data_IF_737101628025
#
_entry.id   IF_737101628025
#
_cell.length_a   1.000
_cell.length_b   1.000
_cell.length_c   1.000
_cell.angle_alpha   90.00
_cell.angle_beta   90.00
_cell.angle_gamma   90.00
#
_symmetry.space_group_name_H-M   'P 1'
#
loop_
_entity.id
_entity.type
_entity.pdbx_description
1 polymer ?
#
# COMPACT_ATOMS: atom_id res chain seq x y z
N UNK A 1 43.50 56.55 21.29
CA UNK A 1 44.54 55.41 20.94
C UNK A 1 43.62 53.96 21.43
N UNK A 2 43.76 53.28 20.60
CA UNK A 2 43.53 51.22 20.89
C UNK A 2 43.21 51.45 22.34
N UNK A 3 41.92 50.30 22.30
CA UNK A 3 41.69 48.82 21.90
C UNK A 3 41.60 47.46 23.59
N UNK A 4 40.78 46.97 23.58
CA UNK A 4 40.73 45.81 23.50
C UNK A 4 39.42 45.19 24.57
N UNK A 5 38.29 44.81 23.79
CA UNK A 5 37.52 43.47 23.66
C UNK A 5 37.75 42.54 24.91
N UNK A 6 36.32 41.87 25.15
CA UNK A 6 35.85 40.83 24.72
C UNK A 6 34.61 40.27 25.43
N UNK A 7 33.85 39.76 24.99
CA UNK A 7 33.32 38.46 25.87
C UNK A 7 31.98 38.79 26.11
N UNK A 8 30.90 38.32 24.94
CA UNK A 8 29.43 37.32 25.29
C UNK A 8 29.01 37.55 24.55
N UNK A 9 29.33 35.58 24.48
CA UNK A 9 29.05 34.83 23.42
C UNK A 9 27.42 34.37 23.78
N UNK A 10 26.76 33.62 22.75
CA UNK A 10 24.97 33.11 22.67
C UNK A 10 24.11 33.92 22.71
N UNK A 11 23.61 33.82 21.28
CA UNK A 11 22.10 32.82 21.03
C UNK A 11 21.94 32.71 19.67
N UNK A 12 21.73 31.47 19.34
CA UNK A 12 21.05 30.39 18.47
C UNK A 12 20.28 30.83 17.79
N UNK A 13 20.33 31.27 16.15
CA UNK A 13 18.77 30.80 15.60
C UNK A 13 19.61 30.30 14.58
N UNK A 14 19.28 29.00 14.90
CA UNK A 14 19.19 27.88 13.82
C UNK A 14 18.47 27.96 12.71
N UNK A 15 18.74 28.31 11.63
CA UNK A 15 17.66 28.81 10.67
C UNK A 15 17.17 27.06 10.67
N UNK A 16 15.77 27.14 10.81
CA UNK A 16 15.25 25.53 10.20
C UNK A 16 15.31 25.48 8.82
N UNK A 17 15.98 24.58 8.50
CA UNK A 17 15.82 23.40 7.17
C UNK A 17 14.16 22.93 7.49
N UNK A 18 13.72 23.61 6.71
CA UNK A 18 12.42 23.23 6.56
C UNK A 18 12.44 22.08 5.09
N UNK A 19 13.02 20.99 5.80
CA UNK A 19 12.96 19.54 4.89
C UNK A 19 12.30 19.43 4.39
N UNK A 20 11.47 19.91 3.30
CA UNK A 20 10.59 19.57 2.53
C UNK A 20 10.49 18.27 1.96
N UNK A 21 10.76 17.55 3.12
CA UNK A 21 10.17 16.18 2.69
C UNK A 21 8.79 15.99 2.41
N UNK A 22 7.94 16.27 1.27
CA UNK A 22 6.62 16.27 0.80
C UNK A 22 6.41 15.72 0.00
N UNK A 23 6.16 14.33 0.37
CA UNK A 23 5.54 13.49 -0.43
C UNK A 23 4.83 11.87 0.04
N UNK A 24 4.62 11.44 1.30
CA UNK A 24 4.44 10.48 1.88
C UNK A 24 3.03 10.86 2.17
N UNK A 25 2.48 12.35 2.46
CA UNK A 25 1.53 12.07 3.07
C UNK A 25 0.18 11.64 2.18
N UNK A 26 -0.72 10.62 2.54
CA UNK A 26 -1.78 10.68 1.75
C UNK A 26 -2.66 11.54 1.18
N UNK A 27 -2.90 11.40 0.25
CA UNK A 27 -3.64 11.96 -0.71
C UNK A 27 -5.85 11.64 -0.49
N UNK A 28 -6.55 12.14 -0.22
CA UNK A 28 -7.92 12.21 -0.41
C UNK A 28 -9.20 12.16 -1.04
N UNK A 29 -9.43 12.13 -1.60
CA UNK A 29 -10.95 12.46 -2.44
C UNK A 29 -12.14 11.68 -1.62
N UNK A 30 -13.24 12.32 -2.43
CA UNK A 30 -13.97 12.49 -1.75
C UNK A 30 -15.16 11.18 -3.27
N UNK A 31 -14.53 11.34 -3.88
CA UNK A 31 -15.15 9.71 -5.04
C UNK A 31 -13.89 9.33 -6.26
N UNK A 32 -14.10 8.40 -6.77
CA UNK A 32 -13.38 8.47 -8.16
C UNK A 32 -12.93 9.09 -9.35
N UNK A 33 -13.96 10.31 -9.42
CA UNK A 33 -14.21 10.85 -10.38
C UNK A 33 -13.63 12.44 -9.80
N UNK A 34 -13.37 12.97 -8.62
CA UNK A 34 -12.52 13.93 -8.19
C UNK A 34 -10.99 13.07 -8.15
N UNK A 35 -10.29 11.93 -8.53
CA UNK A 35 -8.76 11.90 -8.24
C UNK A 35 -8.30 12.33 -10.14
N UNK A 36 -7.79 13.49 -9.88
CA UNK A 36 -7.38 14.37 -11.60
C UNK A 36 -5.82 14.09 -11.61
N UNK A 37 -5.06 13.66 -10.46
CA UNK A 37 -3.48 13.02 -10.41
C UNK A 37 -3.05 11.81 -11.40
N UNK A 38 -2.75 11.78 -12.23
CA UNK A 38 -2.37 10.94 -13.27
C UNK A 38 -1.85 9.66 -12.49
N UNK A 39 -0.74 9.92 -11.72
CA UNK A 39 -0.11 8.45 -10.59
C UNK A 39 -1.19 8.12 -9.70
N UNK A 40 -2.19 8.86 -9.19
CA UNK A 40 -3.43 8.58 -8.32
C UNK A 40 -4.51 7.73 -9.38
N UNK A 41 -4.36 7.92 -10.26
CA UNK A 41 -5.51 7.39 -11.09
C UNK A 41 -4.98 5.98 -11.93
N UNK A 42 -3.55 6.28 -11.84
CA UNK A 42 -3.04 4.54 -12.34
C UNK A 42 -3.09 3.64 -11.50
N UNK A 43 -2.89 4.24 -10.04
CA UNK A 43 -3.22 3.58 -8.55
C UNK A 43 -4.32 3.54 -8.39
N UNK A 44 -5.51 3.92 -8.89
CA UNK A 44 -7.38 4.08 -8.54
C UNK A 44 -7.18 2.71 -9.81
N UNK A 45 -6.97 2.54 -10.86
CA UNK A 45 -7.06 1.63 -12.12
C UNK A 45 -6.54 0.27 -11.80
N UNK A 46 -5.32 0.50 -11.28
CA UNK A 46 -4.40 -1.10 -10.21
C UNK A 46 -4.91 -1.33 -9.44
N UNK A 47 -5.43 -0.99 -8.63
CA UNK A 47 -6.27 -1.45 -7.06
C UNK A 47 -8.05 -1.53 -7.52
N UNK A 48 -8.25 -1.24 -9.16
CA UNK A 48 -9.96 -1.40 -9.31
C UNK A 48 -10.90 -1.19 -8.41
N UNK A 49 -10.81 0.46 -7.97
CA UNK A 49 -11.16 1.27 -6.76
C UNK A 49 -12.89 1.04 -7.89
N UNK A 50 -13.97 0.77 -6.92
CA UNK A 50 -15.02 0.54 -7.60
C UNK A 50 -16.01 2.37 -7.76
N UNK A 51 -16.96 2.20 -8.97
CA UNK A 51 -17.27 3.71 -9.57
C UNK A 51 -17.99 4.22 -7.89
N UNK A 52 -18.75 3.45 -7.32
CA UNK A 52 -19.44 3.82 -5.75
C UNK A 52 -18.34 4.40 -4.64
N UNK A 53 -17.14 3.96 -4.68
CA UNK A 53 -16.18 4.48 -3.71
C UNK A 53 -16.31 5.87 -3.60
N UNK A 54 -16.32 5.80 -2.22
CA UNK A 54 -16.18 7.49 -1.47
C UNK A 54 -14.75 7.34 -0.13
N UNK A 55 -14.79 8.36 0.36
CA UNK A 55 -13.85 8.83 1.46
C UNK A 55 -11.98 8.11 1.27
N UNK A 56 -11.97 8.13 -0.08
CA UNK A 56 -11.15 7.60 -1.20
C UNK A 56 -9.28 8.08 -0.40
N UNK A 57 -8.58 7.31 0.24
CA UNK A 57 -7.19 7.69 0.40
C UNK A 57 -6.26 6.93 -0.16
N UNK A 58 -5.81 7.74 -1.12
CA UNK A 58 -4.16 6.79 -1.55
C UNK A 58 -2.96 7.34 -1.20
N UNK A 59 -2.21 6.54 -0.43
CA UNK A 59 -0.60 6.10 -0.79
C UNK A 59 0.27 5.73 -1.39
N UNK A 60 1.14 6.37 -2.39
CA UNK A 60 1.82 5.68 -3.30
C UNK A 60 3.25 6.12 -3.24
N UNK A 61 4.15 4.99 -3.81
CA UNK A 61 5.59 5.63 -4.09
C UNK A 61 6.05 4.95 -5.37
N UNK A 62 6.13 5.77 -6.31
CA UNK A 62 6.51 6.11 -8.20
C UNK A 62 7.62 5.29 -8.25
N UNK A 63 8.48 5.11 -7.45
CA UNK A 63 10.02 4.89 -8.01
C UNK A 63 9.86 3.18 -7.42
N UNK A 64 8.73 2.60 -6.36
CA UNK A 64 8.95 1.31 -6.27
C UNK A 64 7.85 0.63 -6.64
N UNK A 65 6.25 1.34 -7.16
CA UNK A 65 5.05 0.93 -7.86
C UNK A 65 4.17 0.42 -6.71
N UNK A 66 4.59 0.56 -5.29
CA UNK A 66 3.97 0.39 -4.38
C UNK A 66 2.80 1.21 -3.72
N UNK A 67 1.78 0.69 -3.27
CA UNK A 67 0.49 1.52 -3.40
C UNK A 67 -0.28 0.69 -2.12
N UNK A 68 -1.19 1.21 -1.16
CA UNK A 68 -1.94 1.85 -0.34
C UNK A 68 -3.14 2.24 -1.02
N UNK A 69 -4.50 1.98 -0.79
CA UNK A 69 -5.72 2.46 -0.78
C UNK A 69 -6.10 2.25 -0.01
N UNK A 70 -7.63 2.86 0.48
CA UNK A 70 -8.79 2.89 1.50
C UNK A 70 -9.86 3.72 1.04
N UNK A 71 -10.69 2.64 1.00
CA UNK A 71 -12.07 3.50 0.48
C UNK A 71 -13.11 2.67 1.15
N UNK A 72 -14.73 3.44 1.29
CA UNK A 72 -15.56 3.40 1.77
C UNK A 72 -16.67 2.65 0.27
N UNK A 73 -17.27 1.83 0.20
CA UNK A 73 -18.11 1.03 -1.00
C UNK A 73 -18.93 0.43 -0.23
N UNK A 74 -20.55 0.26 -1.47
CA UNK A 74 -21.85 -0.71 -0.59
C UNK A 74 -21.33 -2.00 -1.52
N UNK A 75 -19.98 -2.08 -2.37
CA UNK A 75 -19.79 -3.41 -3.35
C UNK A 75 -18.86 -4.09 -2.83
N UNK A 76 -18.43 -4.26 -1.13
CA UNK A 76 -17.63 -4.97 -0.82
C UNK A 76 -17.04 -6.72 -1.06
N UNK A 77 -18.23 -7.33 -1.10
CA UNK A 77 -18.33 -8.59 -1.19
C UNK A 77 -17.87 -8.53 -2.61
N UNK A 78 -18.42 -7.84 -3.69
CA UNK A 78 -18.95 -8.40 -5.06
C UNK A 78 -17.14 -8.03 -5.59
N UNK A 79 -16.64 -6.80 -4.85
CA UNK A 79 -15.25 -6.83 -4.84
C UNK A 79 -14.52 -8.31 -4.96
N UNK A 80 -14.31 -8.75 -3.74
CA UNK A 80 -13.31 -9.75 -3.19
C UNK A 80 -13.69 -11.23 -3.94
N UNK A 81 -15.38 -11.17 -4.98
CA UNK A 81 -15.62 -12.54 -5.35
C UNK A 81 -14.98 -12.03 -6.79
N UNK A 82 -15.02 -10.93 -7.69
CA UNK A 82 -14.77 -10.65 -8.81
C UNK A 82 -13.53 -10.62 -9.13
N UNK A 83 -12.27 -10.18 -7.90
CA UNK A 83 -11.15 -10.44 -8.26
C UNK A 83 -10.49 -11.69 -8.00
N UNK A 84 -11.06 -12.08 -7.15
CA UNK A 84 -10.51 -13.61 -7.05
C UNK A 84 -9.85 -13.71 -6.02
N UNK A 85 -10.27 -13.01 -4.72
CA UNK A 85 -9.12 -12.93 -3.90
C UNK A 85 -9.38 -13.96 -2.49
N UNK A 86 -8.50 -14.35 -2.36
CA UNK A 86 -8.39 -15.45 -1.03
C UNK A 86 -8.80 -15.19 0.49
N UNK A 87 -9.45 -15.77 0.96
CA UNK A 87 -8.92 -15.25 2.64
C UNK A 87 -7.66 -15.76 3.16
N UNK A 88 -7.45 -14.96 4.06
CA UNK A 88 -6.68 -15.31 4.69
C UNK A 88 -6.89 -16.11 6.26
N UNK A 89 -6.18 -17.44 6.42
CA UNK A 89 -6.27 -17.64 7.69
C UNK A 89 -5.29 -16.86 8.93
N UNK A 90 -6.05 -17.48 9.93
CA UNK A 90 -5.47 -17.12 11.25
C UNK A 90 -4.12 -16.81 11.38
N UNK A 91 -3.40 -18.10 10.45
CA UNK A 91 -1.89 -18.32 10.74
C UNK A 91 -0.84 -17.18 9.83
N UNK A 92 -1.73 -16.96 8.87
CA UNK A 92 -1.00 -15.75 7.85
C UNK A 92 -1.50 -14.67 7.94
N UNK A 93 -2.10 -14.22 9.20
CA UNK A 93 -2.64 -12.58 9.46
C UNK A 93 -1.63 -11.98 9.58
N UNK A 94 -0.47 -12.49 10.35
CA UNK A 94 0.21 -11.45 11.62
C UNK A 94 1.30 -11.28 10.18
N UNK A 95 1.79 -12.34 9.61
CA UNK A 95 2.57 -12.02 8.05
C UNK A 95 2.06 -10.94 7.08
N UNK A 96 0.54 -11.20 6.71
CA UNK A 96 -0.19 -9.90 5.66
C UNK A 96 -0.63 -8.39 6.54
N UNK A 97 -0.22 -8.76 7.76
CA UNK A 97 -0.13 -7.28 8.17
C UNK A 97 1.09 -6.41 8.47
N UNK A 98 1.86 -7.50 8.85
CA UNK A 98 3.62 -6.75 9.06
C UNK A 98 4.27 -7.06 7.67
N UNK A 99 3.49 -7.42 6.19
CA UNK A 99 3.45 -6.24 4.88
C UNK A 99 2.68 -4.86 4.74
N UNK A 100 2.11 -4.41 5.46
CA UNK A 100 1.14 -3.60 5.25
C UNK A 100 2.48 -1.92 5.18
N UNK A 101 2.88 -1.56 3.95
CA UNK A 101 4.12 -0.43 3.85
C UNK A 101 3.09 0.94 4.71
N UNK A 102 3.90 1.95 4.26
CA UNK A 102 3.23 3.26 4.48
C UNK A 102 2.67 4.27 6.23
N UNK A 103 3.17 3.25 7.14
CA UNK A 103 3.01 3.28 8.48
C UNK A 103 1.34 3.44 8.68
N UNK A 104 0.54 2.92 7.80
CA UNK A 104 -0.91 2.24 7.95
C UNK A 104 -1.04 1.34 8.90
N UNK A 105 -2.01 1.20 9.28
CA UNK A 105 -2.63 0.66 10.06
C UNK A 105 -3.90 0.14 9.99
N UNK A 106 -4.03 -1.47 9.92
CA UNK A 106 -5.47 -1.94 9.97
C UNK A 106 -6.35 -2.18 11.30
N UNK A 107 -7.63 -2.46 11.37
CA UNK A 107 -8.33 -2.65 12.40
C UNK A 107 -7.92 -3.48 12.97
N UNK A 108 -7.87 -4.24 14.48
CA UNK A 108 -7.55 -5.41 14.78
C UNK A 108 -8.36 -6.60 14.26
N UNK A 109 -9.65 -6.70 14.03
CA UNK A 109 -10.50 -7.65 14.05
C UNK A 109 -10.97 -7.07 12.17
N UNK A 110 -10.11 -6.55 11.22
CA UNK A 110 -10.45 -6.93 9.81
C UNK A 110 -10.36 -8.45 9.42
N UNK A 111 -11.10 -8.87 8.38
CA UNK A 111 -11.32 -9.73 6.92
C UNK A 111 -10.01 -9.45 6.43
N UNK A 112 -8.97 -10.50 6.30
CA UNK A 112 -7.69 -10.28 5.45
C UNK A 112 -8.19 -10.92 4.28
N UNK A 113 -7.43 -10.87 3.06
CA UNK A 113 -7.65 -11.13 1.39
C UNK A 113 -6.38 -10.83 1.15
N UNK A 114 -6.13 -11.90 -0.01
CA UNK A 114 -4.77 -11.60 -1.20
C UNK A 114 -4.98 -12.48 -1.83
N UNK A 115 -4.51 -11.91 -3.50
CA UNK A 115 -4.34 -12.42 -4.57
C UNK A 115 -2.98 -12.52 -4.99
N UNK A 116 -2.55 -13.43 -6.13
CA UNK A 116 -1.44 -13.40 -6.59
C UNK A 116 -1.69 -13.08 -8.12
N UNK A 117 -0.94 -11.93 -8.95
CA UNK A 117 -0.82 -11.76 -10.07
C UNK A 117 0.01 -12.14 -10.39
N UNK A 118 0.35 -12.95 -11.64
CA UNK A 118 1.85 -12.86 -12.75
C UNK A 118 1.48 -11.72 -13.23
N UNK A 119 2.98 -10.76 -13.18
CA UNK A 119 3.27 -9.56 -13.53
C UNK A 119 3.46 -10.02 -14.91
N UNK A 120 2.44 -9.08 -16.10
CA UNK A 120 3.27 -9.98 -17.29
C UNK A 120 3.84 -8.44 -17.90
N UNK A 121 4.47 -7.41 -17.36
CA UNK A 121 6.03 -6.13 -17.55
C UNK A 121 6.84 -7.00 -17.51
N UNK A 122 7.62 -7.12 -18.54
CA UNK A 122 9.40 -7.09 -18.49
C UNK A 122 9.83 -6.18 -18.08
N UNK A 123 10.09 -6.00 -16.80
CA UNK A 123 11.37 -5.51 -15.75
C UNK A 123 12.32 -6.03 -16.24
N UNK A 124 13.41 -4.63 -17.35
CA UNK A 124 14.74 -5.36 -17.82
C UNK A 124 15.59 -6.04 -17.53
N UNK A 125 15.93 -7.23 -16.44
CA UNK A 125 17.01 -7.32 -15.78
C UNK A 125 16.49 -8.29 -15.39
N UNK A 126 15.43 -9.52 -14.95
CA UNK A 126 15.30 -10.57 -13.85
C UNK A 126 14.87 -11.65 -14.41
N UNK A 127 15.01 -12.46 -14.51
CA UNK A 127 15.02 -13.85 -15.24
C UNK A 127 14.06 -14.47 -13.97
N UNK A 128 13.28 -13.97 -13.19
CA UNK A 128 12.37 -14.69 -12.18
C UNK A 128 11.12 -14.17 -12.48
N UNK A 129 9.77 -15.42 -12.81
CA UNK A 129 8.33 -15.01 -12.89
C UNK A 129 8.21 -13.95 -11.32
N UNK A 130 7.68 -12.91 -11.98
CA UNK A 130 7.28 -11.79 -10.85
C UNK A 130 6.18 -12.09 -10.47
N UNK A 131 5.36 -11.99 -9.37
CA UNK A 131 4.14 -11.97 -8.81
C UNK A 131 4.05 -10.85 -8.01
N UNK A 132 3.09 -9.95 -8.28
CA UNK A 132 2.20 -8.78 -7.50
C UNK A 132 1.56 -9.23 -6.94
N UNK A 133 1.59 -9.48 -5.54
CA UNK A 133 0.82 -9.43 -4.42
C UNK A 133 -0.04 -8.50 -3.95
N UNK A 134 -1.55 -8.78 -4.64
CA UNK A 134 -2.80 -7.51 -3.80
C UNK A 134 -3.14 -8.25 -2.51
N UNK A 135 -3.07 -7.49 -1.65
CA UNK A 135 -3.74 -7.63 -0.28
C UNK A 135 -4.50 -6.76 0.22
N UNK A 136 -5.60 -6.87 0.90
CA UNK A 136 -6.83 -6.27 1.06
C UNK A 136 -7.24 -6.75 2.64
N UNK A 137 -7.34 -5.70 3.30
CA UNK A 137 -8.70 -5.61 4.77
C UNK A 137 -10.01 -5.20 4.46
N UNK A 138 -10.64 -5.61 4.74
CA UNK A 138 -12.41 -5.48 4.92
C UNK A 138 -12.89 -5.11 5.82
N UNK A 139 -13.81 -4.61 6.19
CA UNK A 139 -14.32 -4.53 7.88
C UNK A 139 -15.93 -4.65 7.00
N UNK A 140 -16.30 -4.99 6.32
CA UNK A 140 -17.67 -4.98 4.95
C UNK A 140 -18.23 -3.35 4.68
N UNK A 141 -17.61 -2.76 5.07
CA UNK A 141 -17.74 -1.13 4.22
C UNK A 141 -16.31 -0.84 3.92
N UNK A 142 -15.94 -0.72 4.69
CA UNK A 142 -14.59 -0.13 4.43
C UNK A 142 -13.40 -0.78 3.87
N UNK A 143 -12.79 -0.59 2.95
CA UNK A 143 -11.53 -1.28 1.82
C UNK A 143 -10.37 -0.98 2.36
N UNK A 144 -9.38 -1.81 2.33
CA UNK A 144 -7.60 -1.46 2.44
C UNK A 144 -7.20 -2.18 1.61
N UNK A 145 -6.74 -1.70 1.12
CA UNK A 145 -6.03 -2.45 -0.22
C UNK A 145 -4.32 -1.95 -0.41
N UNK A 146 -3.55 -2.70 -0.74
CA UNK A 146 -2.21 -2.46 -0.81
C UNK A 146 -1.56 -4.01 -1.40
N UNK A 147 -0.66 -3.70 -2.32
CA UNK A 147 0.19 -4.50 -2.92
C UNK A 147 1.64 -4.78 -2.43
N UNK A 148 2.41 -5.65 -2.77
CA UNK A 148 3.76 -5.93 -2.62
C UNK A 148 4.07 -6.80 -4.05
N UNK A 149 5.87 -5.81 -4.33
CA UNK A 149 6.56 -6.98 -5.36
C UNK A 149 7.77 -7.17 -5.29
N UNK A 150 7.97 -8.09 -5.81
CA UNK A 150 8.96 -8.43 -5.91
C UNK A 150 9.63 -9.16 -4.32
N UNK A 151 8.66 -9.28 -3.47
CA UNK A 151 8.87 -9.99 -2.20
C UNK A 151 8.31 -11.75 -2.25
N UNK A 152 9.88 -12.27 -2.51
CA UNK A 152 10.28 -13.53 -2.50
C UNK A 152 9.74 -14.24 -1.61
N UNK A 153 10.45 -13.61 -0.12
CA UNK A 153 9.87 -14.51 0.98
C UNK A 153 7.85 -14.91 1.18
N UNK A 154 6.68 -13.41 0.58
CA UNK A 154 6.12 -13.56 0.81
C UNK A 154 5.44 -14.78 -0.18
N UNK A 155 6.38 -14.67 -2.09
CA UNK A 155 5.63 -15.43 -3.03
C UNK A 155 5.45 -16.23 -2.45
N UNK A 156 6.30 -16.75 -2.11
CA UNK A 156 6.86 -18.49 -1.71
C UNK A 156 5.86 -19.13 -0.86
N UNK A 157 5.65 -18.06 0.00
CA UNK A 157 4.39 -18.35 1.06
C UNK A 157 3.25 -18.23 0.56
N UNK A 158 2.51 -17.46 -0.15
CA UNK A 158 1.29 -17.04 -0.70
C UNK A 158 1.01 -17.49 -2.29
N UNK A 159 2.00 -17.07 -2.83
CA UNK A 159 1.80 -18.13 -4.70
C UNK A 159 1.95 -18.99 -4.97
N UNK A 160 2.99 -19.50 -4.29
CA UNK A 160 3.40 -20.98 -4.89
C UNK A 160 2.74 -21.94 -4.63
N UNK A 161 2.18 -22.95 -5.78
CA UNK A 161 1.17 -24.00 -5.26
C UNK A 161 1.88 -25.17 -4.12
N UNK A 162 0.95 -25.07 -3.41
CA UNK A 162 1.59 -26.13 -2.33
C UNK A 162 1.75 -27.36 -3.18
N UNK A 163 2.72 -28.08 -3.65
CA UNK A 163 3.13 -29.23 -4.34
C UNK A 163 1.86 -29.96 -4.48
N UNK A 164 1.31 -30.79 -5.48
CA UNK A 164 0.36 -31.62 -5.92
C UNK A 164 0.41 -32.56 -4.75
N UNK A 165 -1.03 -31.76 -3.39
CA UNK A 165 -1.19 -32.73 -2.41
C UNK A 165 -2.29 -32.26 -1.59
N UNK A 166 -3.01 -32.16 -1.99
CA UNK A 166 -4.45 -30.90 -0.83
C UNK A 166 -5.27 -30.44 -1.53
N UNK A 167 -6.17 -31.39 -1.71
CA UNK A 167 -8.24 -31.05 -1.20
C UNK A 167 -8.06 -30.85 -0.24
N UNK A 168 -8.47 -29.29 0.41
CA UNK A 168 -9.66 -29.67 1.75
C UNK A 168 -10.11 -28.29 1.24
N UNK A 169 -11.68 -29.52 1.00
CA UNK A 169 -12.53 -28.96 1.47
C UNK A 169 -13.25 -28.39 3.03
#
# INVERSE_FOLDING_TARGET
MKSKSNGLAFSLSMVAFVISGCSQAGRSYDSLSKIVNEGDLSVAKAAAIPDDASSINIRSDAETGLYYVSYDTSHAVRYIDESGMLRVGKGLAPLIRDSLGFAAKLPPNIDLYYRCIISLAPLPDVRENYHEIIMMGSDGRRQYLWNRLNDGDLEAILCRPVGNGGRQF
#
